data_IF_257670082573
#
_entry.id   IF_257670082573
#
_cell.length_a   1.000
_cell.length_b   1.000
_cell.length_c   1.000
_cell.angle_alpha   90.00
_cell.angle_beta   90.00
_cell.angle_gamma   90.00
#
_symmetry.space_group_name_H-M   'P 1'
#
loop_
_entity.id
_entity.type
_entity.pdbx_description
1 polymer ?
#
# COMPACT_ATOMS: atom_id res chain seq x y z
N UNK A 1 -1.13 -2.20 -12.62
CA UNK A 1 -2.32 -2.55 -11.44
C UNK A 1 -3.43 -3.71 -12.78
N UNK A 2 -3.80 -4.96 -11.57
CA UNK A 2 -4.56 -5.77 -12.10
C UNK A 2 -6.08 -5.91 -11.44
N UNK A 3 -7.02 -5.45 -12.77
CA UNK A 3 -8.40 -5.71 -11.51
C UNK A 3 -9.27 -6.73 -12.11
N UNK A 4 -9.78 -7.47 -10.83
CA UNK A 4 -10.57 -8.92 -11.00
C UNK A 4 -11.89 -8.54 -10.67
N UNK A 5 -12.39 -7.63 -10.22
CA UNK A 5 -13.49 -7.14 -10.11
C UNK A 5 -13.68 -5.71 -9.48
N UNK A 6 -15.26 -5.34 -9.20
CA UNK A 6 -15.61 -4.42 -9.18
C UNK A 6 -14.09 -3.61 -8.23
N UNK A 7 -13.38 -2.33 -8.12
CA UNK A 7 -12.87 -1.43 -6.83
C UNK A 7 -13.40 -1.24 -6.29
N UNK A 8 -14.84 -0.39 -6.40
CA UNK A 8 -15.07 0.35 -5.87
C UNK A 8 -16.54 -0.33 -4.64
N UNK A 9 -16.34 -1.92 -5.01
CA UNK A 9 -17.81 -2.34 -4.53
C UNK A 9 -17.77 -2.71 -2.98
N UNK A 10 -16.75 -2.56 -1.96
CA UNK A 10 -16.78 -2.67 -0.76
C UNK A 10 -16.38 -1.42 -0.17
N UNK A 11 -15.63 -0.34 -0.81
CA UNK A 11 -15.36 0.93 0.38
C UNK A 11 -17.03 1.76 0.70
N UNK A 12 -16.86 2.16 1.29
CA UNK A 12 -17.67 3.10 1.80
C UNK A 12 -18.68 4.00 0.89
N UNK A 13 -19.70 4.23 0.88
CA UNK A 13 -20.41 5.18 -0.27
C UNK A 13 -20.75 6.81 0.73
N UNK A 14 -20.04 7.47 -0.13
CA UNK A 14 -20.36 8.55 0.12
C UNK A 14 -21.17 9.44 1.41
N UNK A 15 -21.34 9.55 2.48
CA UNK A 15 -22.48 9.81 3.25
C UNK A 15 -22.16 11.10 4.03
N UNK A 16 -23.10 11.79 4.56
CA UNK A 16 -23.19 13.00 5.35
C UNK A 16 -22.25 12.87 6.62
N UNK A 17 -22.60 11.35 7.27
CA UNK A 17 -21.47 11.15 8.55
C UNK A 17 -20.13 11.04 8.85
N UNK A 18 -19.66 10.95 7.54
CA UNK A 18 -18.21 10.52 7.50
C UNK A 18 -18.12 10.99 6.11
N UNK A 19 -17.24 12.20 5.38
CA UNK A 19 -17.27 12.74 4.45
C UNK A 19 -15.52 12.96 3.80
N UNK A 20 -14.68 12.70 4.94
CA UNK A 20 -13.28 13.00 4.74
C UNK A 20 -12.42 11.63 5.29
N UNK A 21 -13.32 10.56 4.78
CA UNK A 21 -12.50 8.98 5.36
C UNK A 21 -10.95 8.78 4.00
N UNK A 22 -9.95 8.13 4.53
CA UNK A 22 -8.81 7.31 4.10
C UNK A 22 -8.89 5.94 4.41
N UNK A 23 -8.83 5.06 2.75
CA UNK A 23 -8.52 3.75 3.10
C UNK A 23 -7.32 3.22 2.45
N UNK A 24 -6.17 3.08 3.48
CA UNK A 24 -5.01 2.88 3.46
C UNK A 24 -4.16 1.23 3.63
N UNK A 25 -3.56 0.82 2.18
CA UNK A 25 -3.62 -0.36 2.28
C UNK A 25 -2.03 -0.98 2.37
N UNK A 26 -1.81 -1.92 3.40
CA UNK A 26 -0.33 -2.32 4.28
C UNK A 26 0.24 -3.03 3.48
N UNK A 27 1.79 -3.37 3.24
CA UNK A 27 2.09 -4.46 3.10
C UNK A 27 2.71 -5.47 3.95
N UNK A 28 3.41 -6.53 3.73
CA UNK A 28 3.43 -7.58 4.82
C UNK A 28 4.51 -7.37 5.75
N UNK A 29 5.92 -6.44 5.47
CA UNK A 29 7.12 -5.80 5.98
C UNK A 29 6.98 -4.83 6.64
N UNK A 30 8.01 -4.41 7.48
CA UNK A 30 7.83 -3.26 8.21
C UNK A 30 8.72 -2.18 7.77
N UNK A 31 8.49 -1.12 7.52
CA UNK A 31 9.59 0.08 7.30
C UNK A 31 10.93 0.06 7.67
N UNK A 32 11.27 -0.45 8.51
CA UNK A 32 12.69 -0.83 9.05
C UNK A 32 13.57 -2.14 8.30
N UNK A 33 12.70 -3.15 7.87
CA UNK A 33 12.73 -4.39 7.11
C UNK A 33 13.12 -3.64 5.59
N UNK A 34 12.70 -2.64 5.04
CA UNK A 34 12.82 -2.14 3.76
C UNK A 34 14.00 -1.09 3.90
N UNK A 35 14.84 -1.57 3.12
CA UNK A 35 15.71 -0.39 2.57
C UNK A 35 15.26 0.82 1.98
N UNK A 36 14.55 0.56 1.05
CA UNK A 36 13.51 1.84 0.64
C UNK A 36 12.95 2.87 1.37
N UNK A 37 11.97 2.34 2.07
CA UNK A 37 11.33 2.98 3.07
C UNK A 37 12.30 3.71 4.26
N UNK A 38 13.14 3.08 4.69
CA UNK A 38 14.38 3.93 5.28
C UNK A 38 15.02 5.14 4.77
N UNK A 39 15.26 4.27 3.37
CA UNK A 39 16.29 5.59 2.82
C UNK A 39 14.63 6.55 2.65
N UNK A 40 13.71 6.43 2.35
CA UNK A 40 13.17 7.77 1.71
C UNK A 40 12.71 8.61 2.84
N UNK A 41 12.14 8.00 3.98
CA UNK A 41 11.91 8.56 5.54
C UNK A 41 13.49 9.24 5.96
N UNK A 42 14.20 8.87 5.90
CA UNK A 42 15.89 9.54 6.45
C UNK A 42 16.31 10.33 5.75
N UNK A 43 16.15 10.56 3.97
CA UNK A 43 16.95 11.01 3.45
C UNK A 43 15.88 12.67 3.20
N UNK A 44 14.95 12.40 3.38
CA UNK A 44 13.91 13.40 2.92
C UNK A 44 13.32 14.26 4.57
N UNK A 45 13.64 13.71 5.57
CA UNK A 45 13.25 14.21 6.71
C UNK A 45 14.36 14.34 7.90
N UNK A 46 15.48 13.30 7.54
CA UNK A 46 16.34 13.33 8.70
C UNK A 46 16.49 12.24 9.12
N UNK A 47 18.04 11.61 9.51
CA UNK A 47 17.79 10.38 10.17
C UNK A 47 16.90 10.23 11.19
N UNK A 48 16.64 11.21 12.21
CA UNK A 48 16.03 11.19 13.40
C UNK A 48 14.58 10.70 13.11
N UNK A 49 13.78 11.42 11.92
CA UNK A 49 12.95 10.92 11.37
C UNK A 49 12.24 9.80 11.56
N UNK A 50 13.43 8.73 11.17
CA UNK A 50 12.73 7.25 11.12
C UNK A 50 13.06 6.78 12.88
N UNK A 51 11.74 6.99 13.77
CA UNK A 51 11.71 6.00 15.19
C UNK A 51 11.84 5.13 15.44
N UNK A 52 11.96 4.19 16.03
CA UNK A 52 11.97 2.90 16.73
C UNK A 52 10.80 2.36 16.30
N UNK A 53 9.51 2.89 16.69
CA UNK A 53 8.14 2.73 16.25
C UNK A 53 8.32 2.93 14.95
N UNK A 54 8.23 4.05 14.39
CA UNK A 54 8.44 4.15 12.99
C UNK A 54 8.35 2.62 11.94
N UNK A 55 9.82 2.37 12.64
CA UNK A 55 10.46 1.06 11.76
C UNK A 55 9.69 -0.10 12.48
N UNK A 56 8.95 0.07 13.21
CA UNK A 56 8.03 -1.78 13.97
C UNK A 56 7.29 -1.48 13.13
N UNK A 57 7.03 -0.52 12.58
CA UNK A 57 5.44 -0.46 11.73
C UNK A 57 5.37 -1.00 10.29
N UNK A 58 4.18 -1.54 10.11
CA UNK A 58 4.13 -1.70 8.26
C UNK A 58 4.58 -1.00 7.40
N UNK A 59 4.75 -1.50 6.19
CA UNK A 59 4.70 -0.71 5.00
C UNK A 59 3.58 -0.21 4.71
N UNK A 60 2.93 1.20 3.84
CA UNK A 60 1.40 1.57 3.45
C UNK A 60 2.10 2.25 2.03
N UNK A 61 1.33 1.30 1.02
CA UNK A 61 1.98 1.66 -0.14
C UNK A 61 1.11 3.09 -0.54
N UNK A 62 1.70 4.11 -0.71
CA UNK A 62 1.59 5.05 -1.13
C UNK A 62 0.74 5.00 -2.30
N UNK A 63 0.82 4.30 -3.75
CA UNK A 63 0.30 3.99 -5.42
C UNK A 63 -1.09 3.10 -4.74
N UNK A 64 -1.49 2.92 -3.60
CA UNK A 64 -2.83 2.14 -2.62
C UNK A 64 -3.35 3.26 -2.02
N UNK A 65 -4.29 3.63 -1.99
CA UNK A 65 -5.37 4.80 -1.43
C UNK A 65 -6.02 4.58 -1.84
N UNK A 66 -7.37 4.35 -1.63
CA UNK A 66 -8.96 5.33 -1.46
C UNK A 66 -9.21 6.25 -0.42
N UNK A 67 -10.16 7.10 -0.66
CA UNK A 67 -10.99 7.86 -0.45
C UNK A 67 -12.08 8.55 -0.80
N UNK A 68 -12.71 9.03 -0.11
CA UNK A 68 -13.94 9.94 -0.30
C UNK A 68 -13.49 11.32 -1.13
N UNK A 69 -14.18 12.16 -1.92
CA UNK A 69 -13.75 13.13 -1.97
C UNK A 69 -13.02 14.15 -1.69
N UNK A 70 -13.88 14.15 -0.37
CA UNK A 70 -12.80 15.12 0.31
C UNK A 70 -12.03 14.40 1.19
N UNK A 71 -11.93 13.40 1.33
CA UNK A 71 -10.77 12.28 2.05
C UNK A 71 -9.27 12.72 0.99
N UNK A 72 -9.69 12.45 -0.18
CA UNK A 72 -8.78 12.61 -0.97
C UNK A 72 -8.12 13.86 -1.36
N UNK A 73 -8.95 15.03 -1.28
CA UNK A 73 -8.59 16.33 -1.06
C UNK A 73 -7.33 16.55 0.05
N UNK A 74 -8.08 16.18 0.60
CA UNK A 74 -7.52 16.82 2.21
C UNK A 74 -5.55 15.31 1.43
N UNK A 75 -5.98 14.47 1.58
CA UNK A 75 -4.53 13.60 1.28
C UNK A 75 -3.68 14.24 0.32
N UNK A 76 -3.82 15.14 -1.06
CA UNK A 76 -2.93 15.77 -1.64
C UNK A 76 -2.52 16.73 -1.33
N UNK A 77 -2.96 17.89 -0.19
CA UNK A 77 -2.77 18.67 0.38
C UNK A 77 -1.99 18.28 1.38
N UNK A 78 -2.24 17.45 2.01
CA UNK A 78 -0.96 16.98 2.92
C UNK A 78 0.49 16.54 2.50
N UNK A 79 0.40 15.90 1.26
CA UNK A 79 1.25 15.51 0.18
C UNK A 79 2.28 16.61 -0.15
N UNK A 80 1.70 17.29 -0.95
CA UNK A 80 2.11 18.57 -1.56
C UNK A 80 3.10 19.20 -0.40
N UNK A 81 2.28 19.56 1.17
CA UNK A 81 2.61 19.43 2.30
C UNK A 81 3.81 19.24 2.41
N UNK A 82 4.40 17.96 2.43
CA UNK A 82 5.32 17.04 3.00
C UNK A 82 6.60 17.52 1.93
N UNK A 83 6.29 17.77 0.62
CA UNK A 83 6.93 18.19 -0.73
C UNK A 83 7.63 19.38 -0.23
N UNK A 84 7.00 20.43 0.06
CA UNK A 84 7.45 21.90 0.30
C UNK A 84 7.77 21.95 1.52
N UNK A 85 7.77 21.09 2.59
CA UNK A 85 8.39 21.43 4.07
C UNK A 85 10.16 20.46 3.72
N UNK A 86 9.99 19.54 2.81
CA UNK A 86 11.32 18.33 2.91
C UNK A 86 12.11 19.09 1.11
N UNK A 87 11.31 19.80 0.01
CA UNK A 87 11.63 19.79 -1.14
C UNK A 87 11.69 18.32 -1.89
N UNK A 88 11.90 17.17 -0.87
CA UNK A 88 12.44 15.92 -1.52
C UNK A 88 12.15 16.20 -2.96
N UNK A 89 13.13 15.38 -3.53
CA UNK A 89 12.63 14.95 -5.15
C UNK A 89 13.31 13.47 -5.32
N UNK A 90 13.91 12.88 -4.54
CA UNK A 90 13.99 11.46 -4.44
C UNK A 90 12.85 10.75 -5.36
N UNK A 91 13.39 9.65 -6.08
CA UNK A 91 12.23 8.96 -6.75
C UNK A 91 11.45 7.97 -5.72
N UNK A 92 10.53 8.03 -5.59
CA UNK A 92 9.14 7.28 -4.87
C UNK A 92 9.41 8.08 -3.82
N UNK A 93 9.60 9.42 -3.69
CA UNK A 93 9.18 10.12 -2.29
C UNK A 93 7.90 10.38 -1.45
N UNK A 94 7.02 10.12 -2.94
CA UNK A 94 5.90 10.46 -2.51
C UNK A 94 5.28 9.02 -0.86
N UNK A 95 6.04 7.45 -1.59
CA UNK A 95 5.90 6.70 -0.90
C UNK A 95 6.67 7.17 1.16
N UNK A 96 7.59 7.98 1.10
CA UNK A 96 7.82 8.74 2.36
C UNK A 96 7.37 9.44 3.32
N UNK A 97 6.92 10.22 2.08
CA UNK A 97 5.82 11.68 2.61
C UNK A 97 4.73 10.71 3.24
N UNK A 98 3.91 9.84 2.36
CA UNK A 98 2.95 8.80 2.73
C UNK A 98 3.04 8.50 4.48
N UNK A 99 4.43 7.35 4.33
CA UNK A 99 4.31 7.04 5.52
C UNK A 99 4.78 7.93 6.82
N UNK A 100 5.50 8.72 6.77
CA UNK A 100 5.69 9.93 7.48
C UNK A 100 4.32 10.79 7.98
N UNK A 101 3.30 10.78 6.78
CA UNK A 101 2.46 11.42 7.22
C UNK A 101 1.34 11.07 8.40
N UNK A 102 1.25 9.78 7.95
CA UNK A 102 0.58 8.39 8.80
C UNK A 102 1.18 7.98 10.12
N UNK A 103 2.41 7.61 10.31
CA UNK A 103 2.88 7.47 11.07
C UNK A 103 3.38 8.59 12.20
N UNK A 104 3.61 9.99 11.65
CA UNK A 104 3.02 10.96 12.84
C UNK A 104 2.22 11.34 13.14
N UNK A 105 1.07 11.17 12.76
CA UNK A 105 -0.44 11.73 12.64
C UNK A 105 -1.21 12.90 12.27
N UNK A 106 -0.32 13.29 10.79
CA UNK A 106 -0.67 14.58 10.42
C UNK A 106 -1.98 14.26 9.80
N UNK A 107 -2.16 13.25 8.88
CA UNK A 107 -3.80 12.93 8.38
C UNK A 107 -4.83 13.53 9.56
N UNK A 108 -4.76 12.36 11.12
CA UNK A 108 -5.80 12.68 11.43
C UNK A 108 -5.40 13.99 12.37
N UNK A 109 -4.59 14.60 12.67
CA UNK A 109 -4.38 16.25 13.16
C UNK A 109 -5.42 17.35 12.19
N UNK A 110 -5.45 16.50 11.03
CA UNK A 110 -6.08 17.56 9.96
C UNK A 110 -7.59 16.99 9.50
N UNK A 111 -8.20 16.33 10.51
CA UNK A 111 -9.12 15.62 10.67
C UNK A 111 -9.89 14.49 9.18
N UNK A 112 -8.58 14.33 8.58
CA UNK A 112 -8.97 12.89 7.55
C UNK A 112 -8.86 11.55 8.56
N UNK A 113 -10.41 10.99 8.57
CA UNK A 113 -10.32 9.56 9.13
C UNK A 113 -9.38 8.83 8.12
N UNK A 114 -8.14 7.77 8.76
CA UNK A 114 -7.79 7.05 8.39
C UNK A 114 -8.57 5.82 8.43
N UNK A 115 -8.00 4.72 7.76
CA UNK A 115 -8.18 3.37 8.26
C UNK A 115 -7.50 2.42 7.30
N UNK A 116 -6.32 1.71 7.93
CA UNK A 116 -5.36 0.51 7.63
C UNK A 116 -6.13 -0.62 6.77
N UNK A 117 -5.94 -1.03 5.85
CA UNK A 117 -6.58 -2.46 5.43
C UNK A 117 -5.47 -2.93 5.23
N UNK A 118 -5.09 -4.66 6.00
CA UNK A 118 -4.11 -4.89 6.12
C UNK A 118 -3.76 -6.04 4.94
N UNK A 119 -2.26 -5.97 4.59
CA UNK A 119 -2.71 -7.05 3.10
C UNK A 119 -2.81 -8.19 3.07
N UNK A 120 -3.73 -8.72 2.09
CA UNK A 120 -4.52 -9.80 1.77
C UNK A 120 -5.93 -9.90 2.51
N UNK A 121 -6.43 -8.90 2.88
CA UNK A 121 -7.81 -8.24 3.03
C UNK A 121 -8.12 -7.02 2.05
N UNK A 122 -9.46 -6.77 1.98
CA UNK A 122 -10.25 -5.84 1.64
C UNK A 122 -9.98 -5.71 -0.24
N UNK A 123 -10.46 -4.58 -0.67
CA UNK A 123 -10.17 -4.30 -2.00
C UNK A 123 -8.77 -4.14 -2.98
N UNK A 124 -7.69 -3.95 -2.04
CA UNK A 124 -6.31 -4.12 -2.86
C UNK A 124 -5.27 -4.83 -2.33
N UNK A 125 -4.80 -6.07 -3.05
CA UNK A 125 -3.61 -6.27 -2.92
C UNK A 125 -2.45 -6.53 -3.23
N UNK A 126 -1.34 -5.72 -2.57
CA UNK A 126 0.03 -5.26 -3.27
C UNK A 126 0.76 -6.33 -2.96
N UNK A 127 1.45 -6.62 -4.27
CA UNK A 127 2.15 -7.94 -4.07
C UNK A 127 4.00 -7.44 -4.52
N UNK A 128 4.26 -5.85 -3.93
CA UNK A 128 5.23 -5.62 -3.93
C UNK A 128 6.77 -6.28 -2.87
N UNK A 129 5.96 -6.79 -1.85
CA UNK A 129 6.71 -7.68 -1.22
C UNK A 129 6.79 -9.25 -2.02
N UNK A 130 6.26 -9.30 -3.20
CA UNK A 130 7.30 -10.77 -3.86
C UNK A 130 7.91 -11.04 -4.58
N UNK A 131 8.89 -9.84 -5.44
CA UNK A 131 9.71 -9.46 -6.11
C UNK A 131 10.59 -10.33 -5.69
N UNK A 132 10.63 -11.91 -7.12
CA UNK A 132 11.35 -12.42 -7.51
C UNK A 132 11.99 -13.47 -6.64
N UNK A 133 12.26 -13.79 -5.76
CA UNK A 133 12.36 -14.92 -4.56
C UNK A 133 11.45 -14.91 -3.36
N UNK A 134 10.36 -15.52 -2.71
CA UNK A 134 10.49 -15.27 -1.42
C UNK A 134 11.18 -15.34 -0.28
N UNK A 135 12.82 -15.90 -0.87
CA UNK A 135 13.88 -15.68 0.23
C UNK A 135 14.48 -14.46 0.35
N UNK A 136 14.33 -13.28 -0.35
CA UNK A 136 15.56 -11.97 -0.43
C UNK A 136 14.90 -11.18 0.39
N UNK A 137 13.64 -11.11 0.86
CA UNK A 137 13.73 -9.86 1.87
C UNK A 137 14.15 -10.68 3.35
N UNK A 138 14.62 -10.22 3.98
CA UNK A 138 15.44 -10.75 4.98
C UNK A 138 14.43 -11.35 5.97
N UNK A 139 13.86 -12.01 6.15
CA UNK A 139 13.04 -12.97 7.41
C UNK A 139 12.13 -13.58 6.98
N UNK A 140 12.07 -14.88 6.96
CA UNK A 140 11.21 -15.88 7.36
C UNK A 140 10.04 -15.88 6.16
N UNK A 141 10.26 -17.19 4.77
CA UNK A 141 9.32 -17.53 4.25
C UNK A 141 7.99 -17.63 5.50
N UNK A 142 7.09 -16.78 5.68
CA UNK A 142 6.20 -17.45 6.15
C UNK A 142 4.05 -17.32 5.28
N UNK A 143 4.23 -18.64 4.82
CA UNK A 143 3.04 -19.08 4.10
C UNK A 143 1.67 -18.59 4.01
N UNK A 144 1.51 -17.89 5.72
CA UNK A 144 0.16 -17.72 5.76
C UNK A 144 -0.21 -16.24 5.63
N UNK A 145 1.17 -15.65 5.01
CA UNK A 145 0.88 -14.15 4.39
C UNK A 145 0.67 -14.31 2.90
N UNK A 146 0.75 -15.56 2.00
CA UNK A 146 0.26 -14.85 0.73
C UNK A 146 -0.99 -15.09 0.45
N UNK A 147 -1.42 -14.44 -0.71
CA UNK A 147 -2.80 -14.35 -1.20
C UNK A 147 -2.24 -15.75 -2.27
N UNK A 148 -3.46 -16.97 -1.91
CA UNK A 148 -3.56 -17.64 -2.37
C UNK A 148 -3.67 -17.67 -4.06
N UNK A 149 -2.94 -18.36 -5.14
CA UNK A 149 -3.22 -17.98 -6.42
C UNK A 149 -4.19 -19.39 -6.77
N UNK A 150 -5.31 -18.26 -7.07
CA UNK A 150 -6.21 -19.83 -8.11
C UNK A 150 -6.09 -19.83 -9.37
N UNK A 151 -5.06 -20.80 -9.94
CA UNK A 151 -5.30 -20.98 -11.51
C UNK A 151 -5.95 -22.02 -12.30
N UNK A 152 -6.62 -21.31 -13.16
CA UNK A 152 -6.89 -22.65 -14.11
C UNK A 152 -6.59 -22.07 -15.68
N UNK A 153 -7.04 -22.59 -16.49
CA UNK A 153 -6.06 -22.96 -18.05
C UNK A 153 -7.03 -21.04 -18.44
N UNK A 154 -7.59 -20.55 -18.05
CA UNK A 154 -7.83 -19.41 -18.82
C UNK A 154 -8.62 -18.73 -17.69
N UNK A 155 -7.74 -18.19 -16.23
CA UNK A 155 -7.96 -17.58 -15.18
C UNK A 155 -7.13 -17.77 -14.13
N UNK A 156 -6.29 -16.50 -13.91
CA UNK A 156 -5.76 -16.49 -12.85
C UNK A 156 -5.95 -15.42 -11.71
N UNK A 157 -6.62 -15.71 -10.48
CA UNK A 157 -6.87 -15.18 -9.81
C UNK A 157 -6.31 -14.77 -8.43
N UNK A 158 -5.45 -13.76 -7.85
CA UNK A 158 -4.79 -13.54 -6.56
C UNK A 158 -6.21 -13.36 -5.52
N UNK A 159 -5.83 -14.12 -4.23
CA UNK A 159 -7.10 -14.26 -3.45
C UNK A 159 -6.90 -13.31 -2.20
N UNK A 160 -7.51 -12.91 -1.67
CA UNK A 160 -7.55 -12.32 0.24
C UNK A 160 -7.33 -13.50 1.00
N UNK A 161 -6.64 -13.44 1.99
CA UNK A 161 -6.26 -14.37 3.43
C UNK A 161 -7.66 -15.00 3.16
N UNK A 162 -9.03 -14.53 3.20
CA UNK A 162 -9.98 -15.24 3.31
C UNK A 162 -10.59 -16.39 2.53
N UNK A 163 -9.88 -16.15 1.02
CA UNK A 163 -10.19 -17.07 0.10
C UNK A 163 -10.72 -16.80 -0.89
N UNK A 164 -11.13 -15.26 -0.75
CA UNK A 164 -12.17 -14.78 -1.79
C UNK A 164 -10.93 -14.10 -2.88
N UNK A 165 -11.69 -13.37 -4.44
CA UNK A 165 -10.66 -13.18 -5.08
C UNK A 165 -10.57 -11.43 -4.76
N UNK A 166 -9.44 -10.72 -4.57
CA UNK A 166 -8.85 -10.15 -4.38
C UNK A 166 -9.56 -8.59 -5.63
N UNK A 167 -10.48 -7.74 -5.60
CA UNK A 167 -10.59 -6.78 -6.43
C UNK A 167 -9.87 -6.13 -6.97
N UNK A 168 -8.78 -6.10 -6.26
CA UNK A 168 -7.50 -4.90 -7.34
C UNK A 168 -5.77 -5.67 -6.62
N UNK A 169 -5.04 -6.06 -7.30
CA UNK A 169 -3.62 -6.89 -7.90
C UNK A 169 -2.58 -5.52 -8.12
N UNK A 170 -2.52 -4.62 -6.93
CA UNK A 170 -1.40 -3.96 -7.36
C UNK A 170 0.00 -4.07 -7.58
N UNK A 171 0.87 -3.61 -7.99
CA UNK A 171 2.27 -4.17 -9.01
C UNK A 171 1.84 -5.64 -8.93
N UNK A 172 1.27 -5.93 -10.31
CA UNK A 172 1.29 -7.46 -10.29
C UNK A 172 1.85 -7.71 -11.08
N UNK A 173 3.16 -7.15 -11.95
CA UNK A 173 4.43 -7.01 -13.09
C UNK A 173 5.19 -8.05 -11.56
N UNK A 174 5.10 -7.52 -10.71
CA UNK A 174 6.25 -7.65 -9.65
C UNK A 174 6.37 -9.27 -8.99
N UNK A 175 5.22 -9.95 -9.58
CA UNK A 175 4.72 -11.63 -9.00
C UNK A 175 5.11 -12.34 -10.56
N UNK A 176 5.93 -13.05 -10.40
CA UNK A 176 6.30 -13.47 -12.09
C UNK A 176 4.93 -14.58 -12.57
N UNK A 177 4.13 -15.34 -12.03
CA UNK A 177 3.32 -15.92 -12.58
C UNK A 177 1.88 -15.04 -13.38
N UNK A 178 1.94 -14.39 -12.32
CA UNK A 178 0.74 -13.51 -12.94
C UNK A 178 1.51 -12.11 -13.93
N UNK A 179 2.87 -11.89 -13.85
CA UNK A 179 3.29 -10.91 -15.18
C UNK A 179 3.32 -11.97 -16.78
N UNK A 180 3.68 -12.93 -15.95
CA UNK A 180 3.49 -13.62 -17.35
C UNK A 180 2.32 -14.83 -18.25
N UNK A 181 1.33 -14.76 -16.97
CA UNK A 181 0.05 -15.17 -17.40
C UNK A 181 -0.64 -13.80 -18.10
N UNK A 182 -0.84 -12.48 -17.77
CA UNK A 182 -1.10 -11.56 -18.09
C UNK A 182 -0.17 -11.20 -19.47
N UNK A 183 0.73 -10.98 -19.75
CA UNK A 183 1.43 -11.54 -21.54
C UNK A 183 0.75 -12.53 -22.30
N UNK A 184 0.43 -13.34 -21.77
CA UNK A 184 -0.03 -14.41 -22.54
C UNK A 184 -1.58 -14.08 -23.06
N UNK A 185 -1.97 -13.28 -22.46
CA UNK A 185 -3.60 -12.83 -22.78
C UNK A 185 -4.06 -11.21 -22.94
N UNK A 186 -3.03 -10.51 -22.91
CA UNK A 186 -2.67 -9.32 -23.55
C UNK A 186 -2.58 -9.00 -24.70
#
# INVERSE_FOLDING_TARGET
VYFQSNPFANLPKAGPKQPKWLYMYTEYHTIGQSAFNRRWISSCYGAQALTDAMAASLVVCSGSTAGSALGLGGYFEVMMDQYDRTKCTLHGSDQGFHEYALYTGIFERLGLSTRLVSAGAGEVNSLAALRGNLTRFGGSYDPRYYSSVRQSEKQLDVLNTDGTPSPIVHQFDRFKPLAQWARHWA
#
